data_IF_950263580018
#
_entry.id   IF_950263580018
#
_cell.length_a   1.000
_cell.length_b   1.000
_cell.length_c   1.000
_cell.angle_alpha   90.00
_cell.angle_beta   90.00
_cell.angle_gamma   90.00
#
_symmetry.space_group_name_H-M   'P 1'
#
loop_
_entity.id
_entity.type
_entity.pdbx_description
1 polymer ?
#
# COMPACT_ATOMS: atom_id res chain seq x y z
N UNK A 1 4.68 -18.66 2.54
CA UNK A 1 6.53 -17.28 3.01
C UNK A 1 5.39 -16.21 3.16
N UNK A 2 5.28 -16.29 4.09
CA UNK A 2 4.83 -14.32 4.78
C UNK A 2 5.04 -13.08 4.24
N UNK A 3 5.39 -12.82 3.03
CA UNK A 3 5.66 -11.45 2.30
C UNK A 3 5.36 -10.09 3.42
N UNK A 4 5.45 -9.75 4.17
CA UNK A 4 5.62 -8.44 4.91
C UNK A 4 5.83 -8.04 4.61
N UNK A 5 5.24 -6.84 4.16
CA UNK A 5 5.60 -5.27 3.33
C UNK A 5 5.64 -4.14 3.80
N UNK A 6 6.74 -3.03 4.00
CA UNK A 6 6.32 -1.80 4.56
C UNK A 6 5.77 -1.11 4.31
N UNK A 7 5.07 -0.24 5.08
CA UNK A 7 4.11 0.97 4.49
C UNK A 7 4.68 1.88 3.54
N UNK A 8 6.22 2.04 3.23
CA UNK A 8 6.78 2.11 1.81
C UNK A 8 6.48 1.61 0.93
N UNK A 9 7.14 -0.19 0.95
CA UNK A 9 6.58 -0.83 -0.28
C UNK A 9 5.31 -0.60 -0.46
N UNK A 10 4.80 -1.10 -0.09
CA UNK A 10 3.21 -1.52 0.17
C UNK A 10 2.71 0.22 -0.87
N UNK A 11 3.27 1.62 0.05
CA UNK A 11 2.87 3.18 -0.91
C UNK A 11 3.35 2.64 -2.47
N UNK A 12 4.44 2.45 -2.46
CA UNK A 12 5.27 2.51 -3.97
C UNK A 12 4.26 1.68 -4.81
N UNK A 13 3.86 0.11 -4.14
CA UNK A 13 3.27 -0.36 -4.71
C UNK A 13 1.94 0.25 -5.42
N UNK A 14 1.29 0.58 -4.64
CA UNK A 14 -0.07 1.68 -5.09
C UNK A 14 0.07 2.48 -5.60
N UNK A 15 1.47 3.05 -5.58
CA UNK A 15 1.60 4.49 -6.67
C UNK A 15 1.34 5.61 -5.49
N UNK A 16 1.06 5.15 -4.11
CA UNK A 16 0.35 6.24 -3.28
C UNK A 16 1.59 6.83 -2.34
N UNK A 17 0.68 8.11 -1.33
CA UNK A 17 2.25 8.80 -0.42
C UNK A 17 2.06 8.02 0.56
N UNK A 18 3.00 7.44 1.21
CA UNK A 18 2.88 6.67 2.75
C UNK A 18 2.22 7.31 3.75
N UNK A 19 2.33 8.93 3.81
CA UNK A 19 1.11 9.57 4.74
C UNK A 19 -0.24 9.11 4.49
N UNK A 20 -0.58 9.20 3.24
CA UNK A 20 -2.11 8.95 2.75
C UNK A 20 -2.36 7.79 3.37
N UNK A 21 -1.30 6.96 3.22
CA UNK A 21 -1.77 5.38 3.40
C UNK A 21 -1.81 4.90 4.93
N UNK A 22 -1.39 5.53 5.79
CA UNK A 22 -1.08 5.69 7.05
C UNK A 22 -2.96 5.88 7.40
N UNK A 23 -2.43 7.44 7.14
CA UNK A 23 -4.48 7.66 7.54
C UNK A 23 -5.45 6.93 7.07
N UNK A 24 -4.94 6.11 5.85
CA UNK A 24 -6.10 5.24 5.18
C UNK A 24 -6.40 4.14 6.43
N UNK A 25 -5.51 3.39 6.55
CA UNK A 25 -5.39 2.58 7.32
C UNK A 25 -5.91 2.68 8.89
N UNK A 26 -5.19 3.72 9.36
CA UNK A 26 -5.70 4.00 10.48
C UNK A 26 -7.05 4.77 10.68
N UNK A 27 -7.74 5.10 9.71
CA UNK A 27 -9.15 5.60 9.34
C UNK A 27 -10.02 4.12 9.27
N UNK A 28 -9.42 3.35 9.34
CA UNK A 28 -10.35 1.71 8.98
C UNK A 28 -10.73 1.12 7.31
N UNK A 29 -9.96 2.28 6.85
CA UNK A 29 -10.98 2.57 5.05
C UNK A 29 -10.16 1.46 4.49
N UNK A 30 -8.66 1.42 4.39
CA UNK A 30 -8.31 0.11 3.93
C UNK A 30 -7.66 -0.78 4.67
N UNK A 31 -7.96 -2.40 4.20
CA UNK A 31 -7.43 -3.48 4.63
C UNK A 31 -6.75 -4.10 4.31
N UNK A 32 -5.27 -3.30 4.13
CA UNK A 32 -3.93 -3.66 3.98
C UNK A 32 -3.37 -4.75 4.63
N UNK A 33 -3.77 -4.92 5.68
CA UNK A 33 -3.11 -5.43 6.89
C UNK A 33 -3.21 -5.35 8.27
N UNK A 34 -2.86 -5.46 9.01
CA UNK A 34 -3.00 -5.15 10.69
C UNK A 34 -1.78 -3.68 11.18
N UNK A 35 -3.08 -2.79 11.91
CA UNK A 35 -2.48 -1.66 12.29
C UNK A 35 -2.45 -1.48 13.98
N UNK A 36 -1.17 -1.99 14.66
CA UNK A 36 -1.23 -1.94 15.75
C UNK A 36 -1.14 -0.77 16.47
N UNK A 37 -1.79 -0.81 17.71
CA UNK A 37 -1.88 0.70 18.20
C UNK A 37 -1.27 0.80 19.32
N UNK A 38 -0.33 1.71 19.69
CA UNK A 38 0.45 1.74 20.34
C UNK A 38 -0.24 1.55 21.65
N UNK A 39 -0.12 -0.17 22.94
CA UNK A 39 -0.24 -0.29 24.34
C UNK A 39 0.82 0.35 25.00
N UNK A 40 0.73 -0.07 26.26
CA UNK A 40 1.48 -0.01 27.03
C UNK A 40 3.11 -0.80 26.69
N UNK A 41 2.82 -2.13 26.45
CA UNK A 41 4.23 -2.79 25.53
C UNK A 41 4.56 -2.37 24.56
N UNK A 42 4.04 -0.99 23.75
CA UNK A 42 4.57 -1.02 22.38
C UNK A 42 4.46 0.46 22.34
N UNK A 43 5.72 1.21 22.19
CA UNK A 43 5.76 3.11 22.36
C UNK A 43 5.24 3.51 20.89
N UNK A 44 4.88 2.80 19.78
CA UNK A 44 4.63 2.93 18.37
C UNK A 44 4.04 2.25 17.69
N UNK A 45 3.07 3.13 16.99
CA UNK A 45 2.19 2.59 15.88
C UNK A 45 2.80 1.80 15.03
N UNK A 46 2.74 0.67 14.58
CA UNK A 46 2.94 -0.40 14.05
C UNK A 46 2.22 -0.97 13.22
N UNK A 47 2.68 -0.93 11.81
CA UNK A 47 2.10 -0.98 10.38
C UNK A 47 2.43 -2.15 9.73
N UNK A 48 1.57 -3.81 9.53
CA UNK A 48 2.15 -4.34 9.09
C UNK A 48 1.25 -4.77 7.81
N UNK A 49 1.65 -4.64 6.68
CA UNK A 49 0.99 -4.98 5.34
C UNK A 49 1.62 -6.20 4.91
N UNK A 50 0.23 -7.13 4.52
CA UNK A 50 0.16 -8.26 3.93
C UNK A 50 0.30 -8.08 2.24
N UNK A 51 1.00 -8.34 1.25
CA UNK A 51 1.30 -8.78 0.10
C UNK A 51 0.03 -9.52 -0.35
N UNK A 52 -0.63 -10.14 0.18
CA UNK A 52 -1.63 -10.85 -0.27
C UNK A 52 -3.30 -10.15 -0.11
N UNK A 53 -3.22 -9.28 0.89
CA UNK A 53 -4.15 -8.46 0.75
C UNK A 53 -3.77 -7.17 -0.07
N UNK A 54 -2.39 -6.32 0.17
CA UNK A 54 -2.08 -5.50 -0.81
C UNK A 54 -2.88 -5.61 -2.56
N UNK A 55 -2.36 -7.17 -2.96
CA UNK A 55 -2.71 -7.77 -4.32
C UNK A 55 -4.65 -7.53 -4.34
N UNK A 56 -5.13 -8.39 -3.30
CA UNK A 56 -6.96 -8.16 -3.56
C UNK A 56 -6.45 -6.68 -3.51
N UNK A 57 -6.58 -5.66 -2.42
CA UNK A 57 -6.93 -4.41 -2.37
C UNK A 57 -6.68 -3.71 -3.99
N UNK A 58 -5.58 -3.92 -4.58
CA UNK A 58 -4.88 -3.20 -5.87
C UNK A 58 -5.80 -3.77 -6.96
N UNK A 59 -6.94 -4.83 -6.32
CA UNK A 59 -7.86 -5.54 -7.88
C UNK A 59 -7.25 -5.76 -8.92
N UNK A 60 -5.95 -6.04 -8.65
CA UNK A 60 -4.97 -7.10 -9.54
C UNK A 60 -5.96 -8.31 -9.89
N UNK A 61 -6.73 -8.25 -10.71
CA UNK A 61 -6.84 -9.01 -11.93
C UNK A 61 -6.20 -8.49 -12.82
N UNK A 62 -5.35 -8.91 -13.29
CA UNK A 62 -4.72 -8.66 -14.89
C UNK A 62 -5.61 -7.76 -15.55
N UNK A 63 -5.95 -6.74 -15.18
CA UNK A 63 -6.74 -5.52 -16.20
C UNK A 63 -5.10 -4.35 -16.33
N UNK A 64 -5.07 -5.05 -17.59
CA UNK A 64 -3.47 -4.30 -18.97
C UNK A 64 -4.77 -3.58 -19.59
N UNK A 65 -4.46 -1.94 -18.29
CA UNK A 65 -4.40 -0.97 -19.06
C UNK A 65 -4.02 0.36 -17.91
N UNK A 66 -2.87 0.48 -18.26
CA UNK A 66 -2.06 1.86 -18.12
C UNK A 66 -0.99 1.93 -19.36
N UNK A 67 -1.50 2.22 -20.72
CA UNK A 67 -1.13 2.53 -22.03
C UNK A 67 -0.01 3.71 -21.83
N UNK A 68 1.23 3.39 -22.30
CA UNK A 68 2.21 3.91 -22.49
C UNK A 68 1.92 5.48 -23.21
N UNK A 69 2.39 6.38 -22.28
CA UNK A 69 2.23 7.98 -22.90
C UNK A 69 3.86 7.86 -23.42
N UNK A 70 4.11 7.02 -24.26
CA UNK A 70 5.19 7.83 -25.18
C UNK A 70 4.92 9.25 -25.90
N UNK A 71 5.74 10.27 -25.09
CA UNK A 71 6.22 11.48 -25.75
C UNK A 71 7.31 11.54 -26.55
N UNK A 72 6.51 10.82 -27.70
CA UNK A 72 7.24 11.63 -28.99
C UNK A 72 6.92 12.61 -29.42
N UNK A 73 7.65 13.84 -29.46
CA UNK A 73 7.70 15.36 -29.19
C UNK A 73 8.77 15.21 -30.21
N UNK A 74 8.42 14.70 -31.96
CA UNK A 74 9.63 15.07 -32.91
C UNK A 74 8.90 16.59 -33.24
N UNK A 75 9.84 17.17 -33.80
CA UNK A 75 9.78 18.49 -34.59
C UNK A 75 10.27 20.34 -33.53
#
# INVERSE_FOLDING_TARGET
MSQRLTVKEAAAEIGCNVEYLRRQMKAGRWDLGSVIKPTSKVKNYQYFIFRAKLDKFLGIEPRADNEEVENEADQ
#
